data_IF_728030541653
#
_entry.id   IF_728030541653
#
_cell.length_a   1.000
_cell.length_b   1.000
_cell.length_c   1.000
_cell.angle_alpha   90.00
_cell.angle_beta   90.00
_cell.angle_gamma   90.00
#
_symmetry.space_group_name_H-M   'P 1'
#
loop_
_entity.id
_entity.type
_entity.pdbx_description
1 polymer ?
#
# COMPACT_ATOMS: atom_id res chain seq x y z
N UNK A 1 12.60 -23.45 -0.59
CA UNK A 1 12.12 -21.79 0.58
C UNK A 1 10.94 -21.83 0.41
N UNK A 2 10.44 -21.77 1.70
CA UNK A 2 8.93 -22.30 2.20
C UNK A 2 8.88 -20.65 2.64
N UNK A 3 7.58 -20.45 1.74
CA UNK A 3 6.79 -18.82 2.25
C UNK A 3 6.26 -18.40 4.06
N UNK A 4 7.14 -18.02 4.08
CA UNK A 4 7.47 -16.71 5.50
C UNK A 4 6.00 -15.46 5.33
N UNK A 5 5.73 -15.03 4.44
CA UNK A 5 5.49 -14.42 3.66
C UNK A 5 3.87 -14.63 3.89
N UNK A 6 3.25 -15.60 4.37
CA UNK A 6 1.57 -15.75 3.52
C UNK A 6 0.84 -16.41 5.48
N UNK A 7 2.05 -16.88 6.01
CA UNK A 7 1.38 -17.56 7.30
C UNK A 7 2.21 -16.65 8.51
N UNK A 8 1.97 -15.28 8.88
CA UNK A 8 2.31 -14.09 9.65
C UNK A 8 0.88 -13.87 10.83
N UNK A 9 1.39 -13.70 11.85
CA UNK A 9 0.52 -12.56 12.76
C UNK A 9 0.79 -11.15 12.00
N UNK A 10 -0.33 -10.52 12.52
CA UNK A 10 -0.21 -9.12 11.89
C UNK A 10 1.02 -8.39 12.60
N UNK A 11 1.77 -7.80 11.98
CA UNK A 11 2.54 -6.83 12.73
C UNK A 11 1.67 -5.68 13.11
N UNK A 12 2.32 -4.92 14.23
CA UNK A 12 1.52 -3.44 14.99
C UNK A 12 1.01 -3.04 13.67
N UNK A 13 0.19 -1.90 13.76
CA UNK A 13 -0.36 -1.09 12.69
C UNK A 13 0.77 0.06 12.30
N UNK A 14 1.65 0.80 12.99
CA UNK A 14 2.86 1.06 13.46
C UNK A 14 3.84 1.03 12.57
N UNK A 15 3.94 -0.32 13.08
CA UNK A 15 5.66 -1.40 12.34
C UNK A 15 4.90 -0.90 10.51
N UNK A 16 3.99 -1.56 10.08
CA UNK A 16 3.72 -2.34 9.16
C UNK A 16 3.71 -0.73 8.40
N UNK A 17 3.20 0.50 9.07
CA UNK A 17 2.90 1.58 8.08
C UNK A 17 4.31 2.29 7.79
N UNK A 18 5.45 2.01 8.86
CA UNK A 18 6.72 2.50 8.86
C UNK A 18 6.97 1.82 7.39
N UNK A 19 7.09 0.90 7.49
CA UNK A 19 7.91 -0.36 6.56
C UNK A 19 6.85 -0.03 5.02
N UNK A 20 5.94 -0.01 5.21
CA UNK A 20 5.64 0.23 3.56
C UNK A 20 5.53 1.44 3.13
N UNK A 21 5.74 2.53 3.55
CA UNK A 21 5.81 3.99 3.79
C UNK A 21 7.39 4.14 3.22
N UNK A 22 8.52 2.76 3.71
CA UNK A 22 9.86 3.20 3.41
C UNK A 22 9.34 2.19 2.24
N UNK A 23 9.09 1.30 1.40
CA UNK A 23 8.79 1.00 0.67
C UNK A 23 8.49 1.84 -0.54
N UNK A 24 7.29 2.30 -0.64
CA UNK A 24 6.79 3.26 -1.75
C UNK A 24 8.00 4.40 -1.75
N UNK A 25 8.36 5.25 -0.55
CA UNK A 25 9.46 5.99 -0.68
C UNK A 25 10.60 5.72 -2.37
N UNK A 26 10.91 4.41 -2.15
CA UNK A 26 12.07 3.90 -2.72
C UNK A 26 11.43 3.62 -4.02
N UNK A 27 10.12 3.58 -4.55
CA UNK A 27 9.96 2.45 -5.56
C UNK A 27 8.04 3.93 -6.54
N UNK A 28 8.12 4.52 -5.47
CA UNK A 28 6.93 5.68 -6.21
C UNK A 28 7.44 7.08 -6.56
N UNK A 29 7.91 7.91 -7.67
CA UNK A 29 7.83 8.86 -7.52
C UNK A 29 7.00 10.21 -7.16
N UNK A 30 5.75 9.82 -7.09
CA UNK A 30 4.64 10.86 -6.80
C UNK A 30 4.39 10.74 -5.75
N UNK A 31 3.09 11.67 -5.32
CA UNK A 31 2.53 11.48 -4.08
C UNK A 31 2.07 10.29 -3.72
N UNK A 32 2.08 10.18 -1.97
CA UNK A 32 1.23 8.46 -1.84
C UNK A 32 1.26 8.51 -0.16
N UNK A 33 0.31 7.92 0.44
CA UNK A 33 -0.08 7.82 1.59
C UNK A 33 -0.78 6.26 1.97
N UNK A 34 -0.49 6.22 3.38
CA UNK A 34 -0.69 4.92 4.04
C UNK A 34 -1.48 4.71 4.64
N UNK A 35 -2.42 4.39 5.01
CA UNK A 35 -4.10 4.35 5.81
C UNK A 35 -4.42 3.00 6.47
N UNK A 36 -5.33 2.83 7.25
CA UNK A 36 -6.33 1.72 7.30
C UNK A 36 -7.48 1.96 7.38
N UNK A 37 -7.69 0.69 6.56
CA UNK A 37 -9.57 0.65 6.41
C UNK A 37 -10.26 -0.25 7.34
N UNK A 38 -11.74 0.29 7.16
CA UNK A 38 -12.25 -1.41 7.54
C UNK A 38 -13.28 -1.86 6.47
N UNK A 39 -13.28 -2.80 6.25
CA UNK A 39 -14.85 -3.37 5.14
C UNK A 39 -15.17 -4.55 5.56
N UNK A 40 -16.08 -4.69 5.73
CA UNK A 40 -17.11 -6.56 6.02
C UNK A 40 -16.29 -7.05 6.09
N UNK A 41 -15.04 -7.64 4.97
CA UNK A 41 -13.94 -8.90 5.84
C UNK A 41 -13.02 -8.14 6.33
N UNK A 42 -12.78 -7.44 7.57
CA UNK A 42 -12.23 -6.38 8.06
C UNK A 42 -11.29 -5.27 7.93
N UNK A 43 -10.03 -4.92 8.61
CA UNK A 43 -9.06 -4.62 8.39
C UNK A 43 -7.84 -4.39 7.40
N UNK A 44 -8.22 -3.98 6.58
CA UNK A 44 -7.11 -3.48 5.49
C UNK A 44 -6.19 -2.24 5.82
N UNK A 45 -4.70 -2.92 5.08
CA UNK A 45 -3.69 -1.96 4.82
C UNK A 45 -3.97 -1.13 3.46
N UNK A 46 -3.88 0.15 3.37
CA UNK A 46 -4.02 0.70 1.82
C UNK A 46 -3.07 1.55 1.89
N UNK A 47 -2.45 1.54 0.36
CA UNK A 47 -1.43 2.39 -0.24
C UNK A 47 -2.20 2.84 -1.26
N UNK A 48 -2.01 4.47 -0.82
CA UNK A 48 -2.82 5.55 -2.00
C UNK A 48 -1.54 5.80 -2.64
N UNK A 49 -1.81 6.46 -3.55
CA UNK A 49 -0.84 6.05 -4.98
C UNK A 49 -1.30 7.36 -5.65
N UNK A 50 -0.62 8.86 -5.65
CA UNK A 50 -1.10 9.45 -6.76
C UNK A 50 -0.76 9.36 -8.43
N UNK A 51 -1.45 9.39 -9.46
CA UNK A 51 -1.10 8.62 -11.06
C UNK A 51 -2.11 9.28 -11.67
N UNK A 52 -1.67 10.38 -13.01
CA UNK A 52 -2.35 10.85 -14.13
C UNK A 52 -3.16 10.24 -14.66
N UNK A 53 -3.40 8.74 -14.86
CA UNK A 53 -4.36 8.35 -15.07
C UNK A 53 -4.39 6.98 -14.53
N UNK A 54 -5.48 7.14 -13.51
CA UNK A 54 -5.79 6.46 -12.47
C UNK A 54 -6.31 5.12 -13.14
N UNK A 55 -7.18 4.81 -14.06
CA UNK A 55 -7.21 3.25 -14.86
C UNK A 55 -6.19 3.00 -15.88
N UNK A 56 -4.93 3.37 -16.10
CA UNK A 56 -3.54 2.85 -16.38
C UNK A 56 -2.76 1.77 -15.32
N UNK A 57 -2.82 0.64 -16.17
CA UNK A 57 -2.11 -0.31 -15.35
C UNK A 57 -0.29 -0.09 -14.57
N UNK A 58 -0.37 -0.69 -13.36
CA UNK A 58 0.97 -0.15 -12.40
C UNK A 58 1.94 -1.25 -13.12
N UNK A 59 3.33 -0.25 -13.24
CA UNK A 59 4.37 -1.37 -13.82
C UNK A 59 4.97 -2.45 -13.10
N UNK A 60 4.84 -3.35 -13.34
CA UNK A 60 5.44 -4.90 -13.16
C UNK A 60 6.22 -4.90 -11.98
N UNK A 61 6.74 -3.66 -12.35
CA UNK A 61 8.40 -3.70 -10.66
C UNK A 61 8.15 -2.87 -10.19
N UNK A 62 6.96 -2.18 -9.92
CA UNK A 62 6.40 -1.65 -8.90
C UNK A 62 5.64 -2.78 -8.20
N UNK A 63 4.50 -3.38 -8.65
CA UNK A 63 3.92 -4.40 -8.31
C UNK A 63 4.70 -5.84 -7.44
N UNK A 64 5.46 -5.66 -8.11
CA UNK A 64 6.35 -6.67 -7.34
C UNK A 64 6.98 -6.75 -6.31
N UNK A 65 7.32 -5.44 -5.80
CA UNK A 65 7.62 -4.92 -4.30
C UNK A 65 6.70 -4.55 -3.57
N UNK A 66 5.24 -5.00 -3.80
CA UNK A 66 3.95 -4.67 -3.15
C UNK A 66 3.35 -5.94 -3.11
N UNK A 67 3.55 -6.99 -1.95
CA UNK A 67 2.54 -8.11 -2.08
C UNK A 67 1.38 -8.02 -1.73
N UNK A 68 0.29 -9.05 -2.37
CA UNK A 68 -1.29 -9.06 -2.19
C UNK A 68 -1.23 -9.27 -0.68
N UNK A 69 -0.33 -9.61 0.44
CA UNK A 69 -0.65 -9.96 1.83
C UNK A 69 1.44 -9.27 2.37
N UNK A 70 1.05 -7.66 2.73
CA UNK A 70 2.09 -7.11 3.82
C UNK A 70 2.41 -7.35 5.19
N UNK A 71 3.48 -7.80 6.01
CA UNK A 71 3.38 -8.16 7.12
C UNK A 71 2.20 -8.57 7.66
N UNK A 72 1.53 -9.45 7.02
CA UNK A 72 0.14 -10.15 7.81
C UNK A 72 -1.11 -9.55 7.25
N UNK A 73 -0.90 -8.25 6.86
CA UNK A 73 -2.16 -7.52 6.25
C UNK A 73 -2.58 -7.56 4.70
N UNK A 74 -3.72 -7.79 4.61
CA UNK A 74 -4.09 -7.56 3.39
C UNK A 74 -3.99 -6.15 2.37
N UNK A 75 -2.81 -6.14 2.08
CA UNK A 75 -2.46 -4.71 0.89
C UNK A 75 -3.53 -4.46 -0.19
N UNK A 76 -4.11 -3.24 -0.09
CA UNK A 76 -4.73 -2.94 -1.38
C UNK A 76 -4.13 -1.13 -1.58
N UNK A 77 -3.68 -1.33 -3.38
CA UNK A 77 -3.77 -0.59 -3.73
C UNK A 77 -4.35 0.23 -4.28
N UNK A 78 -4.68 2.01 -3.96
CA UNK A 78 -5.79 2.78 -4.50
C UNK A 78 -5.09 3.96 -5.11
N UNK A 79 -5.73 3.98 -6.17
CA UNK A 79 -4.94 5.05 -7.72
C UNK A 79 -5.86 6.17 -7.65
N UNK A 80 -5.27 7.34 -7.15
CA UNK A 80 -6.24 8.39 -7.12
C UNK A 80 -5.68 9.83 -7.89
N UNK A 81 -6.36 10.36 -8.62
CA UNK A 81 -5.90 11.57 -9.24
C UNK A 81 -4.44 12.30 -8.58
N UNK A 82 -3.80 13.45 -9.09
CA UNK A 82 -2.84 13.83 -8.83
C UNK A 82 -3.30 15.04 -7.98
N UNK A 83 -3.05 15.43 -6.57
CA UNK A 83 -3.62 16.58 -5.87
C UNK A 83 -4.60 15.47 -4.58
N UNK A 84 -4.98 14.40 -4.82
CA UNK A 84 -5.85 13.78 -3.80
C UNK A 84 -5.31 13.40 -2.51
N UNK A 85 -4.01 13.21 -2.35
CA UNK A 85 -3.19 12.66 -1.06
C UNK A 85 -3.07 14.07 -0.23
N UNK A 86 -2.81 15.36 -0.92
CA UNK A 86 -2.55 16.64 0.07
C UNK A 86 -4.31 17.25 0.50
N UNK A 87 -5.19 16.56 -0.07
CA UNK A 87 -6.41 17.18 0.06
C UNK A 87 -6.57 16.57 1.13
N UNK A 88 -6.35 15.13 1.21
CA UNK A 88 -7.22 14.14 2.12
C UNK A 88 -6.61 13.31 3.15
N UNK A 89 -5.33 13.74 3.33
CA UNK A 89 -4.08 12.68 4.06
C UNK A 89 -3.14 14.00 4.65
N UNK A 90 -3.35 15.09 4.29
CA UNK A 90 -2.26 16.18 5.31
C UNK A 90 -2.42 16.50 6.56
#
# INVERSE_FOLDING_TARGET
MANLAFAGEKATREEVKRELMLVLADSWAGAFAVDFHSDDGGHILRAVIECEDPEQQLEQAFTDKLPLKFMGWRLVILKVPIGHVRVFYS
#
